data_IF_237246556912
#
_entry.id   IF_237246556912
#
_cell.length_a   1.000
_cell.length_b   1.000
_cell.length_c   1.000
_cell.angle_alpha   90.00
_cell.angle_beta   90.00
_cell.angle_gamma   90.00
#
_symmetry.space_group_name_H-M   'P 1'
#
loop_
_entity.id
_entity.type
_entity.pdbx_description
1 polymer ?
#
# COMPACT_ATOMS: atom_id res chain seq x y z
N UNK A 1 6.28 3.62 17.11
CA UNK A 1 5.56 3.74 16.81
C UNK A 1 4.83 4.66 17.02
N UNK A 2 3.86 4.85 15.61
CA UNK A 2 3.55 5.71 14.42
C UNK A 2 2.91 6.40 15.76
N UNK A 3 3.28 7.58 15.96
CA UNK A 3 2.52 8.93 16.90
C UNK A 3 1.48 9.57 15.99
N UNK A 4 0.30 10.20 17.02
CA UNK A 4 -0.09 10.96 15.92
C UNK A 4 -0.04 12.48 16.28
N UNK A 5 -0.32 13.16 15.42
CA UNK A 5 -0.41 14.85 15.54
C UNK A 5 -1.01 15.57 16.60
N UNK A 6 -2.02 14.56 16.67
CA UNK A 6 -2.92 14.71 17.79
C UNK A 6 -2.35 14.73 19.10
N UNK A 7 -3.00 15.46 19.99
CA UNK A 7 -2.80 14.87 21.75
C UNK A 7 -3.58 13.80 22.78
N UNK A 8 -4.75 14.03 22.07
CA UNK A 8 -6.01 13.01 22.08
C UNK A 8 -6.77 12.27 20.92
N UNK A 9 -6.90 11.11 20.93
CA UNK A 9 -7.77 10.38 20.04
C UNK A 9 -9.36 11.24 19.68
N UNK A 10 -10.09 11.00 18.99
CA UNK A 10 -11.48 11.56 18.99
C UNK A 10 -12.70 10.85 19.62
N UNK A 11 -13.44 11.00 19.96
CA UNK A 11 -14.73 10.19 20.05
C UNK A 11 -14.98 9.44 18.49
N UNK A 12 -15.42 7.96 18.66
CA UNK A 12 -15.49 6.99 18.02
C UNK A 12 -14.23 6.69 16.88
N UNK A 13 -12.76 7.37 17.32
CA UNK A 13 -11.97 6.69 16.90
C UNK A 13 -11.26 5.11 16.82
N UNK A 14 -10.94 4.44 15.90
CA UNK A 14 -10.08 3.29 16.47
C UNK A 14 -8.49 3.15 16.95
N UNK A 15 -8.04 2.56 18.05
CA UNK A 15 -6.98 3.00 18.36
C UNK A 15 -6.35 1.84 18.86
N UNK A 16 -5.00 1.80 18.35
CA UNK A 16 -4.49 0.47 19.13
C UNK A 16 -3.61 0.57 20.36
N UNK A 17 -4.41 -0.44 21.44
CA UNK A 17 -3.70 -0.06 22.28
C UNK A 17 -2.99 -1.41 23.09
N UNK A 18 -2.03 -1.21 24.03
CA UNK A 18 -1.50 -2.45 24.98
C UNK A 18 -2.20 -2.75 26.62
N UNK A 19 -2.88 -3.30 26.41
CA UNK A 19 -3.33 -3.99 27.97
C UNK A 19 -2.07 -3.93 28.99
N UNK A 20 -2.03 -2.91 29.89
CA UNK A 20 -1.19 -2.73 30.88
C UNK A 20 -1.74 -3.16 32.51
N UNK A 21 -3.14 -3.54 32.67
CA UNK A 21 -3.28 -3.88 33.50
C UNK A 21 -4.79 -4.38 34.10
N UNK A 22 -5.42 -5.45 34.48
CA UNK A 22 -6.85 -6.16 34.09
C UNK A 22 -7.46 -6.27 35.84
N UNK A 23 -8.56 -5.19 36.16
CA UNK A 23 -8.75 -5.60 37.22
C UNK A 23 -10.27 -5.85 37.09
N UNK A 24 -11.01 -6.41 38.24
CA UNK A 24 -12.42 -6.59 38.37
C UNK A 24 -13.85 -5.74 37.46
N UNK A 25 -13.36 -4.58 37.87
CA UNK A 25 -14.12 -3.46 36.63
C UNK A 25 -13.81 -3.14 35.41
N UNK A 26 -12.64 -3.26 35.23
CA UNK A 26 -12.32 -2.57 33.66
C UNK A 26 -10.95 -3.21 33.49
N UNK A 27 -9.90 -2.51 32.55
CA UNK A 27 -8.71 -2.41 31.99
C UNK A 27 -8.08 -1.00 31.63
N UNK A 28 -6.95 -1.23 32.26
CA UNK A 28 -6.36 -0.11 31.67
C UNK A 28 -4.96 -0.52 30.43
N UNK A 29 -5.03 0.46 29.46
CA UNK A 29 -4.80 0.21 28.39
C UNK A 29 -3.83 1.46 28.02
N UNK A 30 -2.44 1.28 27.87
CA UNK A 30 -1.80 2.08 27.25
C UNK A 30 -2.01 2.70 25.43
N UNK A 31 -2.33 3.83 24.97
CA UNK A 31 -2.63 3.90 23.41
C UNK A 31 -1.27 3.96 22.96
N UNK A 32 -0.74 3.16 21.93
CA UNK A 32 0.43 2.82 21.30
C UNK A 32 0.56 3.92 20.37
N UNK A 33 -0.65 4.75 19.86
CA UNK A 33 -0.26 5.89 18.96
C UNK A 33 -0.23 6.77 19.80
N UNK A 34 -0.48 7.55 20.70
CA UNK A 34 -0.89 8.76 21.47
C UNK A 34 0.26 8.44 22.77
N UNK A 35 1.36 8.95 22.76
CA UNK A 35 2.52 8.81 23.69
C UNK A 35 2.19 9.20 25.18
N UNK A 36 2.36 8.37 26.38
CA UNK A 36 2.03 8.77 27.69
C UNK A 36 0.21 9.06 28.14
N UNK A 37 -0.70 8.47 26.89
CA UNK A 37 -1.32 8.45 26.92
C UNK A 37 -2.32 7.02 27.58
N UNK A 38 -3.54 6.81 28.34
CA UNK A 38 -3.70 5.89 28.97
C UNK A 38 -5.40 6.14 28.92
N UNK A 39 -5.74 4.69 28.49
CA UNK A 39 -7.08 4.58 28.09
C UNK A 39 -7.95 3.34 29.20
N UNK A 40 -8.88 3.63 29.25
CA UNK A 40 -10.02 2.59 30.33
C UNK A 40 -10.77 1.94 29.99
N UNK A 41 -11.00 0.45 30.15
CA UNK A 41 -12.22 0.27 29.02
C UNK A 41 -13.13 -0.92 30.53
N UNK A 42 -14.00 -0.57 30.38
CA UNK A 42 -14.87 -0.76 31.53
C UNK A 42 -15.38 -1.78 31.10
N UNK A 43 -15.73 -3.78 32.60
CA UNK A 43 -16.10 -4.47 32.18
C UNK A 43 -17.10 -4.71 31.26
N UNK A 44 -17.86 -3.96 31.21
CA UNK A 44 -18.91 -3.78 30.03
C UNK A 44 -18.67 -3.86 28.71
N UNK A 45 -17.66 -3.18 28.30
CA UNK A 45 -17.12 -2.54 27.23
C UNK A 45 -16.31 -3.86 26.63
N UNK A 46 -15.83 -4.93 27.37
CA UNK A 46 -14.99 -5.79 26.58
C UNK A 46 -15.73 -6.62 25.54
N UNK A 47 -16.86 -7.11 26.03
CA UNK A 47 -17.81 -8.23 25.35
C UNK A 47 -18.90 -8.44 25.38
N UNK A 48 -20.27 -8.36 24.31
CA UNK A 48 -21.72 -7.93 23.97
C UNK A 48 -22.49 -8.87 25.25
N UNK A 49 -21.61 -10.30 25.71
CA UNK A 49 -22.30 -10.85 26.43
C UNK A 49 -21.87 -11.03 27.94
N UNK A 50 -22.28 -10.98 29.06
CA UNK A 50 -22.02 -10.70 30.18
C UNK A 50 -20.72 -11.94 30.69
N UNK A 51 -19.70 -10.23 31.17
CA UNK A 51 -17.96 -11.10 31.71
C UNK A 51 -18.29 -11.33 32.91
N UNK A 52 -17.92 -12.59 33.01
CA UNK A 52 -17.45 -12.99 34.19
C UNK A 52 -16.01 -12.22 34.96
N UNK A 53 -15.03 -12.64 33.86
CA UNK A 53 -13.87 -12.30 34.31
C UNK A 53 -13.49 -11.75 32.80
N UNK A 54 -12.25 -10.30 33.03
CA UNK A 54 -12.11 -9.64 31.50
C UNK A 54 -10.81 -10.55 31.26
N UNK A 55 -9.96 -11.73 32.05
CA UNK A 55 -9.19 -11.89 31.59
C UNK A 55 -9.01 -13.56 31.02
N UNK A 56 -10.54 -14.26 30.13
CA UNK A 56 -11.17 -14.53 29.55
C UNK A 56 -11.02 -13.95 28.06
N UNK A 57 -10.79 -12.41 28.04
CA UNK A 57 -10.62 -11.46 26.54
C UNK A 57 -9.88 -11.07 26.42
N UNK A 58 -8.77 -10.74 27.45
CA UNK A 58 -7.84 -10.23 27.58
C UNK A 58 -6.58 -10.33 27.76
N UNK A 59 -5.63 -10.30 27.88
CA UNK A 59 -4.32 -10.41 29.08
C UNK A 59 -3.56 -9.49 28.75
N UNK A 60 -2.73 -8.89 29.75
CA UNK A 60 -1.49 -8.17 29.90
C UNK A 60 -0.01 -8.41 29.12
N UNK A 61 -0.02 -7.17 28.54
CA UNK A 61 0.71 -7.17 27.19
C UNK A 61 0.32 -7.05 25.73
N UNK A 62 -1.09 -7.93 26.04
CA UNK A 62 -1.61 -8.09 24.61
C UNK A 62 -1.99 -6.91 23.83
N UNK A 63 -1.54 -6.52 22.51
CA UNK A 63 -1.99 -5.38 21.87
C UNK A 63 -4.00 -5.87 21.14
N UNK A 64 -4.29 -4.71 21.79
CA UNK A 64 -6.19 -4.67 21.10
C UNK A 64 -6.91 -3.49 20.16
N UNK A 65 -7.33 -3.76 19.18
CA UNK A 65 -7.90 -2.54 18.54
C UNK A 65 -8.91 -2.39 19.60
N UNK A 66 -9.22 -1.18 20.17
CA UNK A 66 -10.17 -0.65 20.37
C UNK A 66 -10.75 1.04 20.14
N UNK A 67 -12.37 0.69 20.25
CA UNK A 67 -12.84 2.40 19.68
C UNK A 67 -13.16 3.24 21.01
N UNK A 68 -12.54 4.28 20.43
CA UNK A 68 -12.70 5.75 21.39
C UNK A 68 -14.13 5.66 21.96
N UNK A 69 -14.79 5.71 23.39
CA UNK A 69 -16.46 6.28 23.51
C UNK A 69 -16.19 7.46 24.05
N UNK A 70 -15.78 7.89 24.68
CA UNK A 70 -15.34 9.21 25.29
C UNK A 70 -13.91 9.73 25.62
N UNK A 71 -13.78 11.03 25.36
CA UNK A 71 -12.74 11.54 25.68
C UNK A 71 -13.24 13.00 26.36
N UNK A 72 -12.46 12.83 27.59
CA UNK A 72 -12.33 13.85 28.64
C UNK A 72 -10.61 14.91 28.20
N UNK A 73 -10.24 15.84 27.67
CA UNK A 73 -9.13 15.74 27.64
C UNK A 73 -8.45 16.68 29.09
N UNK A 74 -9.71 17.48 29.86
CA UNK A 74 -9.16 18.28 30.83
C UNK A 74 -8.93 17.38 32.15
N UNK A 75 -9.29 16.19 32.27
CA UNK A 75 -8.66 15.28 32.76
C UNK A 75 -7.60 13.77 32.61
N UNK A 76 -7.25 13.95 30.97
CA UNK A 76 -6.68 12.83 30.37
C UNK A 76 -7.15 11.42 30.64
N UNK A 77 -9.07 11.92 30.52
CA UNK A 77 -9.54 10.34 30.80
C UNK A 77 -10.07 10.16 28.70
N UNK A 78 -9.75 8.82 28.77
CA UNK A 78 -10.45 8.12 27.62
C UNK A 78 -10.83 6.54 27.61
N UNK A 79 -12.33 7.03 27.44
CA UNK A 79 -13.25 5.41 27.28
C UNK A 79 -12.93 4.61 26.62
N UNK A 80 -12.27 3.39 26.45
CA UNK A 80 -12.49 2.86 25.34
C UNK A 80 -13.51 1.10 25.22
N UNK A 81 -13.72 0.94 23.91
CA UNK A 81 -14.80 -0.19 24.09
C UNK A 81 -13.80 -1.43 22.83
N UNK A 82 -14.04 -2.85 23.71
CA UNK A 82 -13.16 -3.62 22.94
C UNK A 82 -14.52 -4.14 22.06
N UNK A 83 -16.40 -3.97 22.12
CA UNK A 83 -17.24 -5.01 21.73
C UNK A 83 -17.80 -4.08 20.84
N UNK A 84 -17.93 -2.98 20.59
CA UNK A 84 -18.07 -1.96 19.52
C UNK A 84 -16.55 -2.38 18.40
N UNK A 85 -15.74 -2.68 18.10
CA UNK A 85 -15.50 -3.43 17.00
C UNK A 85 -15.30 -4.04 16.27
N UNK A 86 -15.74 -4.20 15.03
CA UNK A 86 -15.71 -5.43 14.20
C UNK A 86 -14.63 -6.04 13.63
N UNK A 87 -14.69 -7.18 13.36
CA UNK A 87 -13.54 -7.88 12.38
C UNK A 87 -12.89 -6.73 11.19
N UNK A 88 -14.12 -5.81 10.54
CA UNK A 88 -13.96 -5.61 9.26
C UNK A 88 -13.02 -4.22 9.87
N UNK A 89 -13.51 -3.47 11.02
CA UNK A 89 -13.09 -2.09 11.54
C UNK A 89 -11.66 -2.56 12.26
N UNK A 90 -11.50 -3.75 13.08
CA UNK A 90 -10.24 -4.04 13.61
C UNK A 90 -9.10 -4.64 12.58
N UNK A 91 -9.43 -4.90 11.46
CA UNK A 91 -8.03 -5.04 10.19
C UNK A 91 -7.92 -3.95 9.55
N UNK A 92 -8.76 -3.05 9.05
CA UNK A 92 -8.82 -1.71 8.90
C UNK A 92 -7.77 -0.82 9.74
N UNK A 93 -7.83 -0.79 10.93
CA UNK A 93 -7.06 0.14 11.77
C UNK A 93 -6.06 -0.95 12.20
N UNK A 94 -5.77 -2.10 12.16
CA UNK A 94 -4.67 -2.63 12.16
C UNK A 94 -4.08 -2.37 10.74
N UNK A 95 -4.00 -2.42 9.35
CA UNK A 95 -3.85 -1.94 8.54
C UNK A 95 -3.14 -0.74 8.16
N UNK A 96 -3.86 0.43 8.63
CA UNK A 96 -3.23 2.02 8.89
C UNK A 96 -2.44 1.83 9.73
N UNK A 97 -2.58 1.07 11.15
CA UNK A 97 -1.25 1.08 12.03
C UNK A 97 -0.31 0.88 11.46
N UNK A 98 -0.13 -0.75 10.51
CA UNK A 98 1.09 -1.21 9.86
C UNK A 98 1.49 -0.16 8.60
N UNK A 99 0.65 0.97 7.69
CA UNK A 99 1.06 1.82 7.13
C UNK A 99 1.90 2.75 7.63
N UNK A 100 1.28 3.43 8.79
CA UNK A 100 1.83 4.24 9.56
C UNK A 100 3.48 4.02 10.38
N UNK A 101 3.53 2.94 10.78
CA UNK A 101 4.80 1.96 11.12
C UNK A 101 5.91 1.99 9.46
N UNK A 102 4.91 1.86 8.85
CA UNK A 102 6.37 2.09 7.61
C UNK A 102 6.44 3.49 6.83
N UNK A 103 5.65 4.47 7.05
CA UNK A 103 5.98 5.77 7.14
C UNK A 103 6.72 6.04 8.00
N UNK A 104 6.70 5.80 9.23
CA UNK A 104 7.62 6.29 10.14
C UNK A 104 8.81 5.94 10.13
N UNK A 105 9.23 4.51 9.95
CA UNK A 105 10.39 4.01 9.23
C UNK A 105 11.12 4.65 8.18
N UNK A 106 10.66 5.31 6.77
CA UNK A 106 10.67 5.78 5.56
C UNK A 106 11.23 6.86 6.17
N UNK A 107 10.43 8.03 7.02
CA UNK A 107 10.58 9.01 7.61
C UNK A 107 12.06 8.91 8.33
N UNK A 108 12.13 7.82 9.04
CA UNK A 108 13.55 7.79 10.05
C UNK A 108 14.57 7.83 8.96
N UNK A 109 14.39 6.92 8.12
CA UNK A 109 15.68 7.09 6.67
C UNK A 109 15.75 8.23 6.42
N UNK A 110 14.64 9.42 5.94
CA UNK A 110 15.18 10.62 5.15
C UNK A 110 16.09 11.48 6.63
N UNK A 111 15.30 11.33 7.39
CA UNK A 111 16.10 12.37 9.07
C UNK A 111 17.32 11.87 8.71
N UNK A 112 17.90 10.38 9.16
CA UNK A 112 19.32 10.07 8.92
C UNK A 112 20.01 10.16 7.59
N UNK A 113 19.32 10.79 6.35
CA UNK A 113 20.33 11.07 5.33
C UNK A 113 20.68 12.35 5.33
N UNK A 114 19.94 13.16 5.95
CA UNK A 114 19.83 14.99 6.17
C UNK A 114 20.51 15.23 7.66
N UNK A 115 20.57 14.28 8.84
CA UNK A 115 21.42 14.24 10.19
C UNK A 115 20.52 15.26 10.51
N UNK A 116 19.23 15.12 10.86
CA UNK A 116 18.07 15.28 11.51
C UNK A 116 17.91 14.73 12.32
N UNK A 117 17.41 15.03 13.63
CA UNK A 117 16.65 14.14 14.87
C UNK A 117 15.27 13.53 14.23
N UNK A 118 14.78 12.70 14.78
CA UNK A 118 13.41 12.48 14.34
C UNK A 118 11.96 12.78 14.90
N UNK A 119 12.20 13.87 16.08
CA UNK A 119 11.70 14.75 16.70
C UNK A 119 11.08 16.23 15.68
N UNK A 120 12.47 16.50 15.16
CA UNK A 120 12.65 17.43 14.21
C UNK A 120 11.77 16.86 12.81
N UNK A 121 12.02 15.83 12.57
CA UNK A 121 11.42 15.01 11.38
C UNK A 121 9.63 14.75 11.33
N UNK A 122 9.35 14.91 12.66
CA UNK A 122 7.92 14.30 12.83
C UNK A 122 7.16 16.21 12.99
N UNK A 123 7.83 16.90 13.42
CA UNK A 123 7.24 18.36 13.20
C UNK A 123 7.15 18.84 11.98
N UNK A 124 8.25 18.79 11.11
CA UNK A 124 8.78 19.22 9.33
C UNK A 124 7.62 18.48 8.82
N UNK A 125 7.77 17.19 9.09
CA UNK A 125 6.95 16.21 7.58
C UNK A 125 5.80 15.49 8.41
N UNK A 126 6.06 14.85 9.36
CA UNK A 126 4.92 14.24 9.56
C UNK A 126 3.48 14.91 10.02
N UNK A 127 3.40 15.87 10.83
CA UNK A 127 2.12 16.75 11.10
C UNK A 127 1.78 17.44 9.86
N UNK A 128 2.59 17.92 9.33
CA UNK A 128 2.17 19.10 7.72
C UNK A 128 1.43 17.86 7.29
N UNK A 129 2.19 16.50 6.82
CA UNK A 129 1.27 15.27 5.63
C UNK A 129 -0.03 14.76 6.30
N UNK A 130 0.33 14.26 7.53
CA UNK A 130 -0.77 14.02 8.24
C UNK A 130 -1.92 15.14 8.26
N UNK A 131 -2.06 16.19 8.84
CA UNK A 131 -2.92 17.31 8.47
C UNK A 131 -3.64 17.31 7.36
N UNK A 132 -2.90 17.39 6.36
CA UNK A 132 -3.29 17.13 4.81
C UNK A 132 -3.79 15.90 4.60
N UNK A 133 -3.04 15.17 4.15
CA UNK A 133 -4.10 13.51 4.21
C UNK A 133 -4.78 12.46 4.83
N UNK A 134 -4.53 13.26 5.99
CA UNK A 134 -4.62 12.15 7.18
C UNK A 134 -3.93 10.83 7.44
N UNK A 135 -3.33 10.37 6.50
CA UNK A 135 -2.61 9.31 6.84
C UNK A 135 -1.02 9.88 6.11
N UNK A 136 0.17 9.63 6.54
CA UNK A 136 1.02 9.97 6.03
C UNK A 136 1.97 9.06 5.23
N UNK A 137 1.40 7.90 5.28
CA UNK A 137 1.73 6.92 4.46
C UNK A 137 0.81 6.89 2.56
N UNK A 138 0.20 7.41 2.57
CA UNK A 138 -0.96 7.85 1.25
C UNK A 138 -0.46 8.85 0.92
N UNK A 139 0.14 10.20 1.61
CA UNK A 139 1.09 11.55 1.05
C UNK A 139 2.01 10.68 0.16
N UNK A 140 2.60 9.45 1.05
CA UNK A 140 3.84 8.95 0.28
C UNK A 140 3.58 8.42 -0.91
N UNK A 141 2.31 7.29 -0.81
CA UNK A 141 1.84 7.06 -2.50
C UNK A 141 1.02 7.95 -3.05
N UNK A 142 0.90 8.97 -2.66
CA UNK A 142 0.30 9.96 -3.82
C UNK A 142 1.97 10.55 -4.28
N UNK A 143 2.73 10.66 -4.28
CA UNK A 143 4.17 11.50 -4.49
C UNK A 143 4.80 9.94 -5.08
N UNK A 144 4.57 8.65 -4.74
CA UNK A 144 5.44 7.57 -5.67
C UNK A 144 5.05 7.75 -6.82
N UNK A 145 3.28 8.06 -6.88
CA UNK A 145 2.47 7.83 -8.36
C UNK A 145 2.45 9.23 -9.50
N UNK A 146 2.19 9.72 -8.43
CA UNK A 146 1.50 11.29 -9.16
C UNK A 146 2.98 12.51 -9.11
N UNK A 147 4.29 11.71 -8.86
CA UNK A 147 5.20 13.20 -8.26
C UNK A 147 5.95 13.72 -7.25
N UNK A 148 7.08 13.65 -6.67
CA UNK A 148 7.09 14.84 -5.50
C UNK A 148 6.52 15.99 -5.26
N UNK A 149 6.17 16.40 -6.50
CA UNK A 149 5.75 18.26 -6.81
C UNK A 149 4.38 18.15 -5.58
N UNK A 150 3.81 16.57 -5.51
CA UNK A 150 2.47 17.31 -4.42
C UNK A 150 2.89 17.74 -2.72
N UNK A 151 4.19 17.10 -2.37
CA UNK A 151 4.53 17.42 -1.22
C UNK A 151 4.99 18.92 -1.59
N UNK A 152 5.57 19.98 -1.99
CA UNK A 152 6.07 20.91 -2.45
C UNK A 152 5.42 22.18 -1.21
N UNK A 153 3.88 22.10 -1.13
CA UNK A 153 3.11 22.99 -0.33
C UNK A 153 3.28 22.77 1.19
N UNK A 154 3.70 21.56 1.11
CA UNK A 154 3.12 20.82 2.73
C UNK A 154 4.64 20.83 3.37
N UNK A 155 6.02 20.46 2.89
CA UNK A 155 7.31 19.64 3.50
C UNK A 155 8.56 20.78 2.60
N UNK A 156 9.81 21.00 2.67
CA UNK A 156 10.77 21.95 2.52
C UNK A 156 11.41 20.60 1.42
N UNK A 157 12.29 21.53 0.52
CA UNK A 157 12.82 21.04 -0.65
C UNK A 157 13.80 20.00 -0.07
N UNK A 158 14.27 20.32 0.92
CA UNK A 158 15.22 19.32 1.61
C UNK A 158 14.83 18.29 1.74
N UNK A 159 13.60 17.73 2.50
CA UNK A 159 13.17 16.88 3.04
C UNK A 159 12.46 16.07 1.42
N UNK A 160 11.94 16.56 0.82
CA UNK A 160 11.46 16.19 -0.62
C UNK A 160 12.86 15.48 -1.51
N UNK A 161 13.91 16.27 -1.34
CA UNK A 161 15.35 15.55 -1.67
C UNK A 161 15.29 14.02 -1.11
N UNK A 162 15.81 14.72 0.19
CA UNK A 162 15.80 12.88 1.01
C UNK A 162 15.03 12.01 1.33
N UNK A 163 13.55 12.22 0.96
CA UNK A 163 12.52 11.34 0.96
C UNK A 163 12.21 10.73 -0.73
N UNK A 164 12.40 11.74 -1.42
CA UNK A 164 12.40 11.22 -2.99
C UNK A 164 13.06 9.83 -3.21
N UNK A 165 13.93 9.53 -3.24
CA UNK A 165 14.72 8.16 -3.60
C UNK A 165 14.47 7.21 -2.42
N UNK A 166 13.64 7.39 -1.44
CA UNK A 166 13.17 6.46 -0.17
C UNK A 166 11.75 5.88 -0.76
N UNK A 167 10.97 6.97 -1.22
CA UNK A 167 9.75 6.68 -1.35
C UNK A 167 9.62 5.59 -2.79
N UNK A 168 10.59 6.21 -3.69
CA UNK A 168 10.30 5.78 -5.07
C UNK A 168 10.98 3.83 -4.73
N UNK A 169 11.73 3.99 -3.57
CA UNK A 169 12.42 2.56 -3.72
C UNK A 169 11.74 1.29 -2.53
N UNK A 170 10.73 2.20 -1.95
CA UNK A 170 9.94 1.26 -1.06
C UNK A 170 8.73 1.13 -0.68
N UNK A 171 8.19 2.54 -1.60
CA UNK A 171 6.62 2.54 -1.86
C UNK A 171 5.93 2.06 -2.88
N UNK A 172 5.22 0.61 -2.95
CA UNK A 172 4.35 -0.13 -3.73
C UNK A 172 3.88 0.83 -4.59
N UNK A 173 3.85 1.24 -5.99
CA UNK A 173 3.27 1.70 -6.69
C UNK A 173 2.00 0.76 -7.13
N UNK A 174 0.27 0.87 -6.83
CA UNK A 174 -0.58 -0.06 -7.68
C UNK A 174 -0.64 0.10 -9.20
N UNK A 175 -0.20 -1.58 -9.84
CA UNK A 175 -0.15 -1.49 -11.06
C UNK A 175 -1.45 -2.29 -11.74
N UNK A 176 -1.52 -2.15 -13.14
CA UNK A 176 -2.53 -2.91 -13.79
C UNK A 176 -1.69 -3.71 -14.20
N UNK A 177 -2.54 -4.94 -14.76
CA UNK A 177 -1.83 -5.82 -15.87
C UNK A 177 -3.29 -5.95 -17.11
N UNK A 178 -2.29 -5.93 -18.16
CA UNK A 178 -3.72 -6.03 -19.27
C UNK A 178 -3.13 -7.45 -19.82
N UNK A 179 -3.58 -7.98 -21.26
CA UNK A 179 -3.45 -9.25 -21.39
C UNK A 179 -3.89 -9.10 -23.16
N UNK A 180 -3.14 -9.53 -24.35
CA UNK A 180 -3.38 -9.84 -25.29
C UNK A 180 -2.53 -10.90 -25.71
N UNK A 181 -2.90 -11.58 -27.15
CA UNK A 181 -2.18 -12.89 -27.15
C UNK A 181 -1.93 -12.47 -29.39
N UNK A 182 -0.62 -12.94 -29.45
CA UNK A 182 -0.14 -12.97 -31.11
C UNK A 182 -0.02 -14.40 -31.34
N UNK A 183 -0.57 -13.93 -32.56
CA UNK A 183 -0.66 -15.21 -33.20
C UNK A 183 0.69 -15.58 -34.45
N UNK A 184 1.43 -16.30 -33.90
CA UNK A 184 3.11 -15.77 -34.60
C UNK A 184 3.52 -17.53 -35.54
N UNK A 185 3.61 -17.31 -36.98
CA UNK A 185 4.47 -18.31 -37.86
C UNK A 185 5.89 -18.13 -38.05
N UNK A 186 6.62 -19.38 -38.36
CA UNK A 186 8.11 -18.91 -39.15
C UNK A 186 8.51 -20.34 -39.78
N UNK A 187 8.30 -20.06 -40.67
CA UNK A 187 8.19 -21.34 -41.33
C UNK A 187 9.46 -21.78 -42.05
N UNK A 188 10.22 -22.05 -40.84
CA UNK A 188 12.19 -22.39 -41.25
C UNK A 188 12.07 -23.36 -40.29
N UNK A 189 13.17 -24.24 -40.56
CA UNK A 189 13.77 -25.18 -39.50
C UNK A 189 13.84 -24.44 -38.44
N UNK A 190 14.65 -23.11 -38.24
CA UNK A 190 14.77 -22.82 -36.95
C UNK A 190 13.37 -21.48 -36.38
N UNK A 191 12.71 -21.89 -36.62
CA UNK A 191 11.71 -21.27 -36.46
C UNK A 191 11.45 -20.53 -35.26
N UNK A 192 11.60 -21.63 -34.27
CA UNK A 192 11.19 -21.73 -32.61
C UNK A 192 12.04 -20.54 -32.08
N UNK A 193 13.42 -20.94 -32.53
CA UNK A 193 14.65 -19.92 -32.12
C UNK A 193 14.11 -18.34 -32.50
N UNK A 194 13.96 -17.98 -33.57
CA UNK A 194 13.77 -17.01 -34.10
C UNK A 194 12.49 -16.08 -33.63
N UNK A 195 11.27 -16.92 -32.94
CA UNK A 195 10.43 -16.96 -32.27
C UNK A 195 10.74 -16.18 -30.98
N UNK A 196 11.47 -17.01 -30.03
CA UNK A 196 11.58 -16.88 -28.82
C UNK A 196 13.08 -15.88 -28.69
N UNK A 197 13.27 -15.75 -29.80
CA UNK A 197 14.74 -14.28 -29.58
C UNK A 197 13.37 -12.87 -30.08
N UNK A 198 12.89 -12.72 -30.95
CA UNK A 198 12.46 -12.21 -31.56
C UNK A 198 11.18 -11.59 -29.76
N UNK A 199 10.42 -12.76 -29.28
CA UNK A 199 9.77 -12.48 -27.88
C UNK A 199 10.61 -11.58 -26.57
N UNK A 200 11.62 -12.25 -26.64
CA UNK A 200 12.43 -12.25 -25.80
C UNK A 200 12.97 -10.48 -25.70
N UNK A 201 13.79 -10.46 -26.56
CA UNK A 201 14.17 -9.22 -26.93
C UNK A 201 13.14 -7.81 -27.04
N UNK A 202 12.25 -8.25 -27.42
CA UNK A 202 10.97 -7.05 -27.42
C UNK A 202 10.82 -7.10 -25.68
N UNK A 203 10.45 -8.12 -24.60
CA UNK A 203 10.29 -8.26 -23.76
C UNK A 203 11.53 -7.65 -22.60
N UNK A 204 13.03 -7.55 -22.88
CA UNK A 204 14.20 -7.25 -22.46
C UNK A 204 14.33 -5.91 -22.43
N UNK A 205 14.17 -5.46 -23.55
CA UNK A 205 13.82 -3.76 -24.38
C UNK A 205 13.20 -3.28 -23.18
N UNK A 206 12.12 -3.25 -22.86
CA UNK A 206 10.88 -2.33 -21.86
C UNK A 206 11.02 -2.94 -20.52
N UNK A 207 11.23 -4.38 -19.97
CA UNK A 207 11.60 -4.45 -18.56
C UNK A 207 12.62 -3.91 -18.06
N UNK A 208 13.09 -3.21 -18.90
CA UNK A 208 14.34 -2.12 -18.23
C UNK A 208 13.86 -0.76 -17.17
N UNK A 209 12.76 -0.14 -17.90
CA UNK A 209 11.56 0.87 -17.30
C UNK A 209 11.30 0.03 -15.89
N UNK A 210 11.12 1.36 -15.20
CA UNK A 210 10.87 0.96 -13.89
C UNK A 210 9.54 0.42 -14.02
N UNK A 211 9.00 0.04 -13.06
CA UNK A 211 7.57 -0.43 -13.00
C UNK A 211 6.45 -0.54 -14.09
N UNK A 212 7.50 -1.35 -15.26
CA UNK A 212 7.08 -2.53 -16.24
C UNK A 212 7.63 -3.36 -16.36
N UNK A 213 6.13 -4.46 -16.42
CA UNK A 213 7.02 -5.60 -16.33
C UNK A 213 6.17 -6.90 -17.72
N UNK A 214 6.71 -7.33 -18.75
CA UNK A 214 6.48 -7.73 -19.60
C UNK A 214 6.60 -9.75 -19.42
N UNK A 215 5.55 -10.37 -19.69
CA UNK A 215 5.55 -11.56 -19.35
C UNK A 215 5.26 -12.11 -20.69
N UNK A 216 5.77 -13.08 -21.56
CA UNK A 216 5.13 -13.86 -22.91
C UNK A 216 5.34 -15.23 -21.57
N UNK A 217 3.90 -15.39 -22.04
CA UNK A 217 3.27 -17.17 -22.18
C UNK A 217 3.32 -18.31 -23.26
N UNK A 218 3.90 -18.79 -23.68
CA UNK A 218 3.18 -20.21 -24.58
C UNK A 218 1.98 -20.99 -24.20
N UNK A 219 1.32 -20.85 -25.60
CA UNK A 219 -0.33 -21.36 -25.03
C UNK A 219 -0.45 -22.27 -26.42
N UNK A 220 0.59 -22.47 -27.16
CA UNK A 220 0.22 -24.10 -28.02
C UNK A 220 0.00 -23.13 -29.38
N UNK A 221 1.19 -23.92 -30.48
CA UNK A 221 1.50 -22.83 -31.53
C UNK A 221 0.02 -22.78 -32.38
N UNK A 222 0.21 -21.55 -32.93
CA UNK A 222 0.79 -20.95 -33.34
C UNK A 222 0.81 -19.12 -31.98
N UNK A 223 0.03 -19.89 -31.09
CA UNK A 223 -0.11 -18.84 -29.81
C UNK A 223 0.41 -18.59 -28.70
N UNK A 224 0.98 -17.19 -28.82
CA UNK A 224 1.99 -16.70 -27.22
C UNK A 224 1.02 -15.51 -26.67
N UNK A 225 0.58 -16.06 -24.96
CA UNK A 225 -0.01 -14.86 -24.55
C UNK A 225 1.04 -13.84 -24.24
N UNK A 226 0.46 -12.30 -23.87
CA UNK A 226 1.44 -11.46 -23.55
C UNK A 226 0.60 -10.45 -21.98
N UNK A 227 1.50 -10.44 -21.08
CA UNK A 227 0.73 -10.27 -19.90
C UNK A 227 1.68 -8.37 -19.55
N UNK A 228 1.29 -7.94 -19.69
CA UNK A 228 1.68 -6.35 -19.67
C UNK A 228 1.50 -5.39 -18.44
N UNK A 229 2.12 -5.33 -17.16
CA UNK A 229 2.43 -5.04 -15.82
C UNK A 229 2.57 -3.27 -15.81
N UNK A 230 1.54 -2.28 -16.00
CA UNK A 230 2.65 -1.09 -16.02
C UNK A 230 1.69 -0.04 -14.71
N UNK A 231 2.18 1.13 -14.41
CA UNK A 231 1.42 1.98 -13.64
C UNK A 231 0.17 2.58 -13.83
N UNK A 232 -0.15 2.27 -15.37
CA UNK A 232 -1.84 2.53 -15.70
C UNK A 232 -2.21 1.94 -16.75
N UNK A 233 -3.56 2.34 -17.82
CA UNK A 233 -4.05 1.37 -18.67
C UNK A 233 -3.41 2.06 -20.20
N UNK A 234 -3.00 3.43 -19.89
CA UNK A 234 -2.28 3.62 -21.09
C UNK A 234 -1.03 3.60 -20.91
N UNK A 235 -0.22 3.82 -20.30
CA UNK A 235 1.36 2.89 -20.37
C UNK A 235 1.05 2.05 -20.67
N UNK A 236 0.11 0.88 -20.28
CA UNK A 236 0.21 -0.72 -20.63
C UNK A 236 -0.22 -0.77 -21.93
N UNK A 237 -1.15 0.17 -22.54
CA UNK A 237 -1.69 0.16 -24.03
C UNK A 237 -0.50 0.68 -24.92
N UNK A 238 0.61 1.33 -24.34
CA UNK A 238 1.70 2.23 -25.04
C UNK A 238 2.93 1.25 -25.32
N UNK A 239 3.28 0.53 -24.31
CA UNK A 239 4.27 -0.89 -24.17
C UNK A 239 3.67 -1.89 -25.58
N UNK A 240 2.28 -2.15 -25.22
CA UNK A 240 1.63 -2.98 -26.01
C UNK A 240 2.24 -2.59 -27.52
N UNK A 241 1.67 -1.90 -28.07
CA UNK A 241 1.94 -1.06 -29.03
C UNK A 241 3.50 -1.03 -30.07
N UNK A 242 4.50 -0.31 -28.60
CA UNK A 242 6.02 -0.91 -28.91
C UNK A 242 6.16 -2.12 -29.13
N UNK A 243 5.80 -2.94 -28.26
CA UNK A 243 6.58 -4.15 -28.41
C UNK A 243 5.91 -4.90 -29.60
N UNK A 244 4.25 -4.85 -29.94
CA UNK A 244 3.49 -5.18 -30.88
C UNK A 244 4.12 -4.70 -32.16
N UNK A 245 4.75 -3.55 -32.80
CA UNK A 245 5.72 -2.87 -33.85
C UNK A 245 6.71 -3.60 -33.77
N UNK A 246 7.74 -4.04 -32.90
CA UNK A 246 8.92 -4.79 -33.19
C UNK A 246 8.82 -6.05 -33.63
N UNK A 247 7.61 -6.93 -32.94
CA UNK A 247 7.65 -8.41 -33.34
C UNK A 247 7.11 -8.46 -33.98
N UNK A 248 6.16 -7.81 -34.86
CA UNK A 248 5.42 -7.70 -36.07
C UNK A 248 6.69 -7.65 -37.53
N UNK A 249 7.79 -6.64 -36.67
CA UNK A 249 8.74 -6.31 -37.84
C UNK A 249 9.85 -7.67 -37.79
N UNK A 250 10.12 -7.41 -37.02
CA UNK A 250 11.20 -9.12 -36.44
C UNK A 250 11.08 -9.98 -37.37
N UNK A 251 9.68 -10.58 -37.02
CA UNK A 251 9.35 -11.66 -37.42
C UNK A 251 8.72 -11.46 -39.29
N UNK A 252 8.42 -10.40 -39.66
CA UNK A 252 8.60 -10.19 -40.87
C UNK A 252 10.40 -10.19 -41.83
N UNK A 253 10.94 -9.86 -41.36
CA UNK A 253 12.04 -9.75 -41.93
C UNK A 253 12.75 -11.07 -41.69
N UNK A 254 12.22 -11.95 -41.03
CA UNK A 254 12.75 -13.35 -40.58
C UNK A 254 11.85 -14.27 -41.59
N UNK A 255 10.49 -13.79 -42.44
CA UNK A 255 10.01 -14.34 -43.36
C UNK A 255 8.96 -15.58 -42.84
N UNK A 256 8.46 -14.66 -41.60
CA UNK A 256 7.48 -15.54 -40.78
C UNK A 256 5.97 -14.26 -40.77
N UNK A 257 4.75 -14.70 -40.39
CA UNK A 257 3.65 -14.14 -40.16
C UNK A 257 3.80 -13.53 -38.65
N UNK A 258 3.20 -12.20 -37.87
CA UNK A 258 2.56 -11.92 -36.56
C UNK A 258 1.34 -11.23 -36.72
N UNK A 259 0.20 -12.14 -35.89
CA UNK A 259 -0.92 -11.06 -35.52
C UNK A 259 -0.64 -10.33 -34.61
N UNK A 260 -1.36 -9.76 -33.55
CA UNK A 260 -1.68 -9.20 -32.35
C UNK A 260 -3.52 -9.44 -32.55
N UNK A 261 -4.34 -10.35 -31.50
CA UNK A 261 -4.90 -10.05 -31.25
C UNK A 261 -5.82 -9.59 -29.66
N UNK A 262 -6.24 -8.96 -30.11
CA UNK A 262 -6.81 -7.84 -28.33
C UNK A 262 -8.10 -9.15 -28.24
N UNK A 263 -8.26 -9.25 -26.88
CA UNK A 263 -9.81 -9.39 -26.27
C UNK A 263 -10.45 -8.81 -26.59
N UNK A 264 -11.27 -8.56 -26.59
CA UNK A 264 -12.50 -7.52 -26.47
C UNK A 264 -12.91 -6.53 -24.73
N UNK A 265 -12.99 -5.45 -24.81
CA UNK A 265 -12.81 -5.26 -23.42
C UNK A 265 -13.62 -5.60 -21.82
N UNK A 266 -13.32 -6.92 -21.82
CA UNK A 266 -14.32 -7.19 -20.83
C UNK A 266 -14.03 -6.31 -19.19
N UNK A 267 -14.02 -5.41 -19.29
CA UNK A 267 -14.14 -4.12 -17.71
C UNK A 267 -14.19 -5.54 -16.66
N UNK A 268 -13.18 -6.28 -15.88
CA UNK A 268 -13.61 -6.75 -14.87
C UNK A 268 -13.35 -5.90 -13.67
N UNK A 269 -14.75 -5.04 -13.52
CA UNK A 269 -14.94 -4.19 -12.03
C UNK A 269 -14.99 -5.12 -10.98
N UNK A 270 -13.55 -4.71 -9.98
CA UNK A 270 -13.17 -5.12 -9.08
C UNK A 270 -14.47 -5.27 -8.13
N UNK A 271 -15.37 -5.96 -7.76
CA UNK A 271 -16.18 -6.07 -6.66
C UNK A 271 -15.76 -5.42 -5.86
N UNK A 272 -15.76 -4.00 -5.35
CA UNK A 272 -15.97 -3.59 -3.99
C UNK A 272 -17.50 -4.69 -3.51
N UNK A 273 -16.52 -5.21 -2.54
CA UNK A 273 -17.18 -6.06 -1.14
C UNK A 273 -18.11 -5.29 -0.73
N UNK A 274 -19.28 -4.73 -0.59
CA UNK A 274 -20.13 -3.92 0.42
C UNK A 274 -21.10 -5.35 -0.15
N UNK A 275 -21.04 -5.63 1.45
CA UNK A 275 -22.41 -5.46 2.59
C UNK A 275 -21.61 -6.94 3.51
#
# INVERSE_FOLDING_TARGET
MPRKAREYPEEGEFVVATVKSIHPYGAFLKLDEYPGKEGFMHISEVASTWVKNIRDYVKEGQKIVAKVIRVDPSKGHIDLSLKRVNQQQRKAKLQEYKRAQKAENLLKMAAEKIGKDFETAWKEVWVPLEEEYGEVYAAFEDAAQNGMEVLEDLISKEWIEALKPIIEAYVEIPTVTIDAEFEITVPKPNGIEIIKEALIRARDRVNEEKDIDVKFTYQGAPRYRIDITAPDYYKAEEVLEDIAEEILRVIKEAGGEATLIRKEKRIKKVKKRGK
#
